data_IF_703318896296
#
_entry.id   IF_703318896296
#
_cell.length_a   1.000
_cell.length_b   1.000
_cell.length_c   1.000
_cell.angle_alpha   90.00
_cell.angle_beta   90.00
_cell.angle_gamma   90.00
#
_symmetry.space_group_name_H-M   'P 1'
#
loop_
_entity.id
_entity.type
_entity.pdbx_description
1 polymer ?
#
# COMPACT_ATOMS: atom_id res chain seq x y z
N UNK A 1 -37.77 -23.02 -19.41
CA UNK A 1 -36.84 -23.04 -20.65
C UNK A 1 -35.34 -22.09 -19.86
N UNK A 2 -34.32 -22.98 -19.10
CA UNK A 2 -33.81 -22.42 -18.41
C UNK A 2 -32.20 -23.11 -18.89
N UNK A 3 -31.09 -21.72 -19.68
CA UNK A 3 -30.26 -21.92 -20.15
C UNK A 3 -29.01 -21.62 -18.77
N UNK A 4 -28.09 -22.85 -18.71
CA UNK A 4 -27.13 -23.18 -17.73
C UNK A 4 -25.95 -22.27 -18.86
N UNK A 5 -25.29 -21.48 -17.59
CA UNK A 5 -24.39 -21.00 -17.13
C UNK A 5 -23.13 -21.93 -17.09
N UNK A 6 -22.49 -21.77 -18.26
CA UNK A 6 -21.07 -22.68 -18.17
C UNK A 6 -20.18 -21.65 -17.53
N UNK A 7 -19.50 -22.17 -16.39
CA UNK A 7 -18.48 -21.63 -15.73
C UNK A 7 -16.99 -22.53 -16.12
N UNK A 8 -16.62 -21.29 -16.94
CA UNK A 8 -15.04 -21.58 -17.19
C UNK A 8 -14.01 -21.90 -15.94
N UNK A 9 -13.54 -23.15 -16.02
CA UNK A 9 -12.52 -23.55 -15.27
C UNK A 9 -11.63 -23.45 -15.38
N UNK A 10 -10.61 -22.00 -15.12
CA UNK A 10 -9.05 -22.18 -14.83
C UNK A 10 -8.41 -22.89 -13.61
N UNK A 11 -7.52 -24.07 -13.94
CA UNK A 11 -6.67 -24.60 -13.35
C UNK A 11 -5.65 -24.14 -12.88
N UNK A 12 -5.32 -23.45 -11.92
CA UNK A 12 -3.70 -22.94 -11.32
C UNK A 12 -3.44 -22.06 -10.55
N UNK A 13 -4.75 -20.87 -10.40
CA UNK A 13 -4.67 -20.17 -8.64
C UNK A 13 -4.45 -20.60 -7.50
N UNK A 14 -3.19 -21.25 -6.82
CA UNK A 14 -2.85 -21.22 -5.83
C UNK A 14 -4.47 -20.51 -4.51
N UNK A 15 -4.87 -21.52 -4.10
CA UNK A 15 -6.14 -21.05 -2.80
C UNK A 15 -4.59 -20.45 -1.56
N UNK A 16 -4.58 -19.43 -1.62
CA UNK A 16 -3.93 -18.44 -0.94
C UNK A 16 -4.26 -16.86 -0.72
N UNK A 17 -6.16 -16.93 -0.07
CA UNK A 17 -6.42 -16.14 0.31
C UNK A 17 -6.28 -14.61 0.03
N UNK A 18 -7.38 -14.37 -1.32
CA UNK A 18 -7.89 -13.04 -1.77
C UNK A 18 -8.71 -12.47 -0.49
N UNK A 19 -7.97 -11.88 0.80
CA UNK A 19 -8.82 -11.30 1.27
C UNK A 19 -9.13 -10.25 0.57
N UNK A 20 -9.99 -9.79 0.28
CA UNK A 20 -10.09 -8.07 -0.26
C UNK A 20 -10.26 -7.62 1.14
N UNK A 21 -8.89 -7.52 1.74
CA UNK A 21 -9.13 -6.51 2.85
C UNK A 21 -9.65 -5.35 2.69
N UNK A 22 -10.31 -4.31 3.05
CA UNK A 22 -10.85 -3.09 2.81
C UNK A 22 -10.39 -2.35 3.80
N UNK A 23 -9.25 -1.39 2.63
CA UNK A 23 -8.18 -0.52 2.93
C UNK A 23 -9.24 0.44 3.85
N UNK A 24 -9.05 0.83 5.45
CA UNK A 24 -9.82 1.07 6.10
C UNK A 24 -8.96 3.09 6.21
N UNK A 25 -9.84 4.02 6.39
CA UNK A 25 -8.89 5.28 6.48
C UNK A 25 -7.74 5.74 7.60
N UNK A 26 -7.93 4.49 8.46
CA UNK A 26 -6.32 5.04 8.92
C UNK A 26 -5.35 4.20 8.36
N UNK A 27 -5.41 3.03 7.43
CA UNK A 27 -4.46 2.62 6.91
C UNK A 27 -3.60 3.61 5.78
N UNK A 28 -4.96 4.40 5.20
CA UNK A 28 -4.09 5.44 4.32
C UNK A 28 -3.90 6.98 5.10
N UNK A 29 -4.53 7.03 6.40
CA UNK A 29 -2.99 7.63 7.26
C UNK A 29 -1.84 7.13 7.43
N UNK A 30 -1.79 6.21 7.53
CA UNK A 30 -0.56 5.54 8.01
C UNK A 30 0.40 5.39 6.69
N UNK A 31 -0.12 5.60 5.61
CA UNK A 31 0.32 6.22 3.98
C UNK A 31 0.82 7.25 3.67
N UNK A 32 0.06 8.22 4.31
CA UNK A 32 0.46 9.79 3.89
C UNK A 32 1.03 9.91 5.21
N UNK A 33 1.41 9.55 6.37
CA UNK A 33 2.65 9.40 7.32
C UNK A 33 4.17 9.28 6.86
N UNK A 34 3.86 8.22 6.19
CA UNK A 34 4.72 7.71 5.38
C UNK A 34 5.49 7.94 4.86
N UNK A 35 4.92 8.81 4.01
CA UNK A 35 4.86 9.91 2.81
C UNK A 35 4.94 10.78 3.24
N UNK A 36 5.08 11.27 4.25
CA UNK A 36 5.19 12.43 4.79
C UNK A 36 4.20 13.62 4.29
N UNK A 37 3.01 13.23 4.56
CA UNK A 37 1.82 14.11 3.96
C UNK A 37 1.72 14.64 4.83
N UNK A 38 1.25 15.99 5.19
CA UNK A 38 0.27 16.62 6.45
C UNK A 38 0.15 17.48 6.87
N UNK A 39 -0.63 18.41 7.66
CA UNK A 39 -0.57 19.92 7.01
C UNK A 39 0.37 20.62 7.98
N UNK A 40 1.33 19.67 8.83
CA UNK A 40 2.40 20.80 9.55
C UNK A 40 3.79 20.71 8.59
N UNK A 41 2.95 19.69 6.97
CA UNK A 41 4.42 19.49 6.30
C UNK A 41 4.09 20.76 5.18
N UNK A 42 4.99 21.44 4.41
CA UNK A 42 4.73 22.17 3.83
C UNK A 42 4.65 21.40 2.04
N UNK A 43 3.30 21.43 1.25
CA UNK A 43 2.95 20.75 0.30
C UNK A 43 4.14 20.11 -0.67
N UNK A 44 5.17 20.99 -1.35
CA UNK A 44 6.19 20.95 -1.61
C UNK A 44 7.28 19.91 -1.04
N UNK A 45 7.18 19.50 -0.19
CA UNK A 45 8.01 18.95 0.65
C UNK A 45 7.31 16.89 1.26
N UNK A 46 6.13 17.31 0.40
CA UNK A 46 5.43 16.04 0.23
C UNK A 46 6.10 14.85 -0.45
N UNK A 47 6.45 13.64 0.55
CA UNK A 47 7.23 12.27 -0.52
C UNK A 47 8.18 12.58 -0.54
N UNK A 48 8.94 13.00 0.35
CA UNK A 48 10.07 13.20 0.76
C UNK A 48 10.81 12.02 1.70
N UNK A 49 10.13 11.31 2.16
CA UNK A 49 9.68 10.14 2.87
C UNK A 49 9.34 9.14 1.77
N UNK A 50 9.94 7.97 1.72
CA UNK A 50 9.41 6.54 0.92
C UNK A 50 10.00 5.23 2.16
N UNK A 51 10.66 5.28 3.17
CA UNK A 51 10.87 4.28 3.93
C UNK A 51 10.17 4.53 5.35
N UNK A 52 9.48 3.31 5.66
CA UNK A 52 8.56 3.45 6.42
C UNK A 52 9.10 1.74 7.41
N UNK A 53 9.84 1.72 8.24
CA UNK A 53 9.49 0.82 9.17
C UNK A 53 7.95 0.43 10.20
N UNK A 54 7.13 -0.30 10.38
CA UNK A 54 6.27 0.11 11.40
C UNK A 54 6.67 -0.75 12.30
N UNK A 55 6.05 -0.31 13.80
CA UNK A 55 6.01 -0.95 15.09
C UNK A 55 4.63 -1.26 15.08
N UNK A 56 4.55 -2.45 16.13
CA UNK A 56 3.02 -2.82 16.57
C UNK A 56 1.91 -2.79 15.74
N UNK A 57 1.16 -2.32 16.20
CA UNK A 57 -0.03 -1.85 15.47
C UNK A 57 -0.12 -1.24 14.30
N UNK A 58 0.99 -1.24 13.45
CA UNK A 58 1.09 -0.78 11.98
C UNK A 58 1.45 -1.58 11.63
N UNK A 59 1.91 -2.79 11.82
CA UNK A 59 2.43 -4.20 11.03
C UNK A 59 1.47 -4.38 9.96
N UNK A 60 -0.06 -4.75 10.77
CA UNK A 60 -0.96 -5.26 10.55
C UNK A 60 -1.62 -3.74 8.77
N UNK A 61 -1.17 -2.76 9.50
CA UNK A 61 -2.21 -1.78 8.49
C UNK A 61 -1.22 -2.14 7.24
N UNK A 62 0.01 -1.87 7.17
CA UNK A 62 1.44 -2.36 6.07
C UNK A 62 1.13 -3.65 5.54
N UNK A 63 0.86 -4.46 6.25
CA UNK A 63 0.43 -5.99 5.79
C UNK A 63 -1.11 -5.25 4.65
N UNK A 64 -1.80 -4.70 5.09
CA UNK A 64 -3.20 -4.03 4.23
C UNK A 64 -2.90 -3.89 2.88
N UNK A 65 -1.66 -2.27 3.37
CA UNK A 65 -1.79 -1.81 2.20
C UNK A 65 -0.52 -2.68 0.97
N UNK A 66 0.08 -3.79 1.93
CA UNK A 66 0.80 -4.30 0.62
C UNK A 66 0.14 -5.76 -0.17
N UNK A 67 -0.94 -5.77 0.26
CA UNK A 67 -2.00 -7.04 0.05
C UNK A 67 -2.55 -6.02 -1.16
N UNK A 68 -2.75 -4.55 -0.89
CA UNK A 68 -3.10 -4.17 -1.99
C UNK A 68 -2.96 -3.40 -3.25
N UNK A 69 -1.43 -3.62 -2.70
CA UNK A 69 0.21 -3.34 -3.59
C UNK A 69 -0.05 -1.55 -3.88
N UNK A 70 -0.09 -0.70 -2.86
CA UNK A 70 -0.14 0.18 -2.49
C UNK A 70 1.56 0.52 -1.85
N UNK A 71 2.03 -0.65 -1.37
CA UNK A 71 3.25 -0.64 -0.40
C UNK A 71 3.96 -1.75 -1.18
N UNK A 72 5.59 -1.74 -0.49
CA UNK A 72 6.48 -3.22 -0.98
C UNK A 72 6.95 -3.45 0.07
N UNK A 73 7.56 -4.61 0.48
CA UNK A 73 8.55 -4.69 1.33
C UNK A 73 9.69 -4.24 0.82
N UNK A 74 10.32 -3.99 1.37
CA UNK A 74 12.26 -3.66 1.76
C UNK A 74 12.75 -5.05 2.25
N UNK A 75 13.92 -3.96 2.20
CA UNK A 75 15.08 -5.31 3.14
C UNK A 75 14.44 -5.23 4.73
N UNK A 76 14.45 -6.64 5.39
CA UNK A 76 14.68 -6.94 6.77
C UNK A 76 14.60 -5.98 8.13
N UNK A 77 13.91 -5.78 8.95
CA UNK A 77 14.37 -4.46 10.26
C UNK A 77 13.82 -5.35 10.93
N UNK A 78 15.00 -5.66 12.01
CA UNK A 78 14.34 -6.53 13.52
C UNK A 78 13.98 -7.16 13.25
N UNK A 79 12.37 -6.88 13.59
CA UNK A 79 11.21 -8.01 13.87
C UNK A 79 10.33 -7.69 12.54
N UNK A 80 10.63 -6.72 11.73
CA UNK A 80 9.40 -6.37 10.13
C UNK A 80 10.21 -6.37 9.31
N UNK A 81 10.33 -5.29 8.32
CA UNK A 81 10.41 -5.02 7.20
C UNK A 81 10.07 -3.03 6.97
N UNK A 82 11.21 -3.10 6.28
CA UNK A 82 11.06 -1.23 5.84
C UNK A 82 10.03 -1.91 4.83
N UNK A 83 8.82 -0.42 4.83
CA UNK A 83 7.85 -0.81 3.65
C UNK A 83 8.21 0.49 2.24
N UNK A 84 8.19 0.35 1.28
CA UNK A 84 8.43 1.44 0.66
C UNK A 84 6.59 1.66 -0.02
N UNK A 85 6.01 2.89 -0.62
CA UNK A 85 5.17 3.38 -1.52
C UNK A 85 5.21 2.67 -2.92
N UNK A 86 4.79 2.42 -3.38
CA UNK A 86 4.16 2.09 -4.83
C UNK A 86 3.92 3.88 -5.40
N UNK A 87 4.13 3.68 -6.56
CA UNK A 87 3.19 4.49 -7.62
C UNK A 87 1.99 4.47 -7.41
N UNK A 88 1.31 3.71 -7.39
CA UNK A 88 0.03 3.77 -6.95
C UNK A 88 -0.32 4.08 -5.69
N UNK A 89 0.33 3.32 -4.38
CA UNK A 89 0.35 4.06 -3.35
C UNK A 89 0.58 5.69 -2.81
N UNK A 90 1.26 6.16 -3.53
CA UNK A 90 1.91 7.71 -3.64
C UNK A 90 0.65 8.33 -4.47
N UNK A 91 0.06 8.21 -5.54
CA UNK A 91 -1.11 8.47 -6.26
C UNK A 91 -2.26 8.47 -5.17
N UNK A 92 -2.56 6.92 -4.44
CA UNK A 92 -3.41 7.32 -3.50
C UNK A 92 -3.56 7.56 -2.36
N UNK A 93 -2.36 8.26 -2.15
CA UNK A 93 -2.15 9.10 -1.05
C UNK A 93 -2.10 10.51 -1.30
N UNK A 94 -2.18 10.58 -2.79
CA UNK A 94 -2.96 12.25 -2.51
C UNK A 94 -1.24 13.03 -3.59
N UNK A 95 -0.33 12.32 -3.66
CA UNK A 95 0.56 12.83 -4.38
C UNK A 95 0.74 13.38 -5.85
N UNK A 96 0.91 14.06 -6.27
CA UNK A 96 1.45 15.00 -7.47
C UNK A 96 2.66 13.69 -8.79
N UNK A 97 2.52 13.75 -9.50
CA UNK A 97 3.70 12.73 -10.13
C UNK A 97 5.16 13.82 -10.13
N UNK A 98 5.09 15.06 -9.97
CA UNK A 98 6.54 15.68 -9.45
C UNK A 98 6.97 15.14 -7.90
N UNK A 99 5.89 14.55 -7.22
CA UNK A 99 5.99 14.35 -6.01
C UNK A 99 6.41 12.59 -5.66
N UNK A 100 5.97 11.89 -6.74
CA UNK A 100 5.55 10.15 -6.68
C UNK A 100 7.22 10.05 -6.92
N UNK A 101 8.09 11.05 -8.26
CA UNK A 101 9.36 10.82 -8.58
C UNK A 101 9.74 11.27 -7.96
N UNK A 102 9.85 11.98 -6.89
CA UNK A 102 10.68 12.67 -5.56
C UNK A 102 10.93 11.40 -4.27
N UNK A 103 9.58 10.12 -4.02
CA UNK A 103 9.88 9.50 -3.56
C UNK A 103 10.27 8.27 -3.81
N UNK A 104 10.86 8.11 -5.29
CA UNK A 104 11.18 7.15 -5.53
C UNK A 104 10.67 6.00 -5.96
N UNK A 105 9.62 5.63 -5.87
CA UNK A 105 8.06 5.09 -6.25
C UNK A 105 8.13 5.27 -7.79
#
# INVERSE_FOLDING_TARGET
>A
MARPQRALYIPGMNAGVFRANWINDTDLENLRHMLGIGSHIKKRQWGYRNHFAPGGADIQSMERLESAGLVRKGRAYEETHYYHATEAGCVAAGLKPYQVRKAGA
#
